data_IF_501407327398
#
_entry.id   IF_501407327398
#
_cell.length_a   1.000
_cell.length_b   1.000
_cell.length_c   1.000
_cell.angle_alpha   90.00
_cell.angle_beta   90.00
_cell.angle_gamma   90.00
#
_symmetry.space_group_name_H-M   'P 1'
#
loop_
_entity.id
_entity.type
_entity.pdbx_description
1 polymer ?
#
# COMPACT_ATOMS: atom_id res chain seq x y z
N UNK A 1 1.39 19.11 -13.12
CA UNK A 1 0.87 17.53 -13.12
C UNK A 1 0.23 17.57 -13.85
N UNK A 2 0.17 16.47 -14.78
CA UNK A 2 -1.12 16.40 -15.70
C UNK A 2 -2.22 15.62 -14.96
N UNK A 3 -3.70 16.25 -15.32
CA UNK A 3 -5.00 15.66 -14.64
C UNK A 3 -5.06 14.55 -14.56
N UNK A 4 -4.68 13.65 -15.69
CA UNK A 4 -4.91 12.48 -15.33
C UNK A 4 -3.84 11.38 -14.45
N UNK A 5 -2.53 12.07 -14.03
CA UNK A 5 -1.73 11.63 -13.21
C UNK A 5 -2.43 12.29 -11.65
N UNK A 6 -3.12 13.01 -11.68
CA UNK A 6 -3.83 13.37 -10.40
C UNK A 6 -4.94 12.96 -10.00
N UNK A 7 -5.74 11.67 -11.23
CA UNK A 7 -6.47 10.91 -11.30
C UNK A 7 -5.88 9.95 -10.31
N UNK A 8 -5.30 9.44 -11.54
CA UNK A 8 -4.98 7.97 -10.88
C UNK A 8 -3.74 8.04 -9.51
N UNK A 9 -3.36 8.69 -9.34
CA UNK A 9 -3.06 9.22 -8.09
C UNK A 9 -3.72 9.09 -6.77
N UNK A 10 -4.88 9.77 -7.20
CA UNK A 10 -5.83 9.52 -6.13
C UNK A 10 -6.52 8.44 -6.10
N UNK A 11 -6.82 7.65 -7.11
CA UNK A 11 -7.63 6.59 -7.12
C UNK A 11 -6.63 4.90 -6.90
N UNK A 12 -5.04 5.31 -6.94
CA UNK A 12 -4.40 4.02 -6.26
C UNK A 12 -4.38 4.46 -4.97
N UNK A 13 -4.27 5.78 -4.19
CA UNK A 13 -3.92 6.13 -3.12
C UNK A 13 -4.83 5.84 -1.70
N UNK A 14 -6.22 5.89 -2.57
CA UNK A 14 -7.83 5.58 -1.69
C UNK A 14 -7.86 4.36 -1.69
N UNK A 15 -7.82 3.41 -2.79
CA UNK A 15 -7.43 2.07 -3.11
C UNK A 15 -6.38 0.90 -2.05
N UNK A 16 -5.21 1.78 -1.58
CA UNK A 16 -4.29 1.46 -0.80
C UNK A 16 -4.84 1.53 0.42
N UNK A 17 -5.42 2.37 1.03
CA UNK A 17 -5.72 2.67 2.19
C UNK A 17 -7.07 1.69 2.73
N UNK A 18 -8.00 1.72 1.60
CA UNK A 18 -9.28 1.15 2.21
C UNK A 18 -8.59 -0.59 1.98
N UNK A 19 -7.49 -0.68 1.41
CA UNK A 19 -6.86 -2.70 1.16
C UNK A 19 -6.09 -2.55 2.58
N UNK A 20 -5.46 -1.46 2.94
CA UNK A 20 -5.10 -1.48 4.55
C UNK A 20 -5.59 -1.30 5.63
N UNK A 21 -6.86 -0.56 5.64
CA UNK A 21 -7.87 -0.82 7.10
C UNK A 21 -8.68 -2.13 6.60
N UNK A 22 -8.72 -3.32 5.39
CA UNK A 22 -9.14 -4.44 5.34
C UNK A 22 -8.12 -5.73 6.25
N UNK A 23 -6.92 -5.28 6.69
CA UNK A 23 -5.64 -5.87 6.48
C UNK A 23 -6.12 -5.93 8.15
N UNK A 24 -7.02 -4.66 8.82
CA UNK A 24 -6.82 -4.83 10.37
C UNK A 24 -8.19 -5.39 10.48
N UNK A 25 -9.52 -4.87 9.73
CA UNK A 25 -10.34 -5.22 10.16
C UNK A 25 -10.97 -7.09 9.98
N UNK A 26 -10.20 -7.67 8.93
CA UNK A 26 -10.08 -8.79 8.56
C UNK A 26 -8.99 -9.45 8.78
N UNK A 27 -8.27 -9.49 10.25
CA UNK A 27 -6.64 -9.63 10.56
C UNK A 27 -6.82 -11.22 10.76
N UNK A 28 -7.65 -11.67 11.43
CA UNK A 28 -7.95 -13.09 11.91
C UNK A 28 -7.99 -13.80 10.61
N UNK A 29 -8.70 -13.79 9.66
CA UNK A 29 -9.07 -14.48 8.58
C UNK A 29 -8.44 -14.18 7.28
N UNK A 30 -7.68 -13.20 7.00
CA UNK A 30 -6.10 -13.35 6.73
C UNK A 30 -4.77 -13.48 7.48
N UNK A 31 -5.22 -13.73 8.47
CA UNK A 31 -3.82 -14.54 9.27
C UNK A 31 -4.12 -15.94 8.80
N UNK A 32 -5.04 -16.69 8.97
CA UNK A 32 -5.48 -18.07 8.89
C UNK A 32 -5.31 -18.34 7.68
N UNK A 33 -5.26 -17.64 6.83
CA UNK A 33 -5.23 -17.78 5.04
C UNK A 33 -3.69 -17.75 5.16
N UNK A 34 -2.87 -16.90 5.53
CA UNK A 34 -1.10 -16.10 5.55
C UNK A 34 -0.88 -18.02 6.02
N UNK A 35 -1.35 -18.34 7.09
CA UNK A 35 -1.07 -19.26 8.00
C UNK A 35 -1.09 -20.79 7.05
N UNK A 36 -1.99 -20.67 6.63
CA UNK A 36 -2.48 -22.06 5.61
C UNK A 36 -1.36 -21.85 4.43
N UNK A 37 -0.58 -20.71 3.94
CA UNK A 37 0.61 -20.46 2.85
C UNK A 37 1.63 -20.48 3.41
N UNK A 38 1.95 -21.02 4.97
CA UNK A 38 3.14 -21.52 5.54
C UNK A 38 4.30 -20.00 5.99
N UNK A 39 3.28 -18.84 5.65
CA UNK A 39 3.38 -17.47 6.36
C UNK A 39 4.29 -17.60 7.59
N UNK A 40 5.36 -17.34 8.31
CA UNK A 40 5.94 -16.76 9.76
C UNK A 40 5.30 -15.85 10.07
N UNK A 41 4.88 -16.01 11.68
CA UNK A 41 4.18 -14.95 12.02
C UNK A 41 3.09 -14.26 11.90
N UNK A 42 1.93 -14.66 11.17
CA UNK A 42 0.84 -15.02 10.12
C UNK A 42 0.26 -13.55 10.88
N UNK A 43 -0.50 -13.21 11.77
CA UNK A 43 -0.98 -12.08 12.26
C UNK A 43 0.06 -11.02 12.39
N UNK A 44 0.80 -10.77 12.72
CA UNK A 44 2.32 -9.69 12.52
C UNK A 44 2.31 -9.53 11.12
N UNK A 45 2.80 -10.58 10.35
CA UNK A 45 2.60 -10.41 8.99
C UNK A 45 1.99 -9.67 7.98
N UNK A 46 0.41 -10.09 8.23
CA UNK A 46 -0.58 -9.30 7.95
C UNK A 46 -1.07 -7.25 8.37
N UNK A 47 -0.80 -7.65 9.70
CA UNK A 47 -0.68 -6.29 10.74
C UNK A 47 0.54 -5.48 10.29
N UNK A 48 1.32 -6.09 9.44
CA UNK A 48 2.87 -5.28 9.41
C UNK A 48 2.21 -5.10 7.88
N UNK A 49 1.68 -5.58 6.46
CA UNK A 49 1.63 -5.16 5.13
C UNK A 49 0.45 -4.36 5.30
N UNK A 50 -0.47 -4.38 6.46
CA UNK A 50 -1.54 -3.38 6.34
C UNK A 50 -1.00 -2.13 7.06
N UNK A 51 -0.09 -2.06 7.99
CA UNK A 51 0.72 -0.21 8.01
C UNK A 51 1.43 0.12 6.81
N UNK A 52 2.28 -0.93 6.43
CA UNK A 52 2.95 -0.59 4.63
C UNK A 52 1.61 0.24 4.25
N UNK A 53 0.63 -0.25 3.35
CA UNK A 53 -0.59 -0.61 2.89
C UNK A 53 -1.10 1.25 3.30
N UNK A 54 -1.28 1.35 4.45
CA UNK A 54 -2.01 2.68 5.34
C UNK A 54 -0.47 3.83 4.73
N UNK A 55 0.50 3.38 4.91
CA UNK A 55 1.61 4.70 5.04
C UNK A 55 2.13 4.83 3.51
N UNK A 56 1.73 3.74 2.89
CA UNK A 56 2.03 3.71 1.33
C UNK A 56 0.98 4.68 0.31
N UNK A 57 -0.17 4.33 0.79
CA UNK A 57 -1.57 5.35 0.61
C UNK A 57 -1.38 6.26 0.78
N UNK A 58 -1.08 7.07 1.78
CA UNK A 58 -1.20 8.10 2.51
C UNK A 58 0.09 9.17 1.58
N UNK A 59 1.21 8.13 1.49
CA UNK A 59 2.26 8.99 1.19
C UNK A 59 2.00 9.58 -0.22
N UNK A 60 1.23 8.40 -0.36
CA UNK A 60 0.81 8.92 -2.66
C UNK A 60 -0.14 9.93 -2.42
N UNK A 61 -1.11 9.58 -1.77
CA UNK A 61 -2.14 11.26 -1.48
C UNK A 61 -2.00 12.24 -1.15
N UNK A 62 -0.67 12.56 -0.32
CA UNK A 62 -0.30 13.56 0.22
C UNK A 62 1.02 14.15 -0.79
N UNK A 63 1.53 13.12 -2.05
CA UNK A 63 2.52 13.46 -2.64
C UNK A 63 3.85 13.32 -2.36
N UNK A 64 4.41 12.65 -1.27
CA UNK A 64 5.65 12.62 -1.08
C UNK A 64 6.26 12.15 -2.10
N UNK A 65 7.16 13.17 -2.73
CA UNK A 65 7.81 12.98 -3.90
C UNK A 65 9.03 11.78 -3.60
N UNK A 66 9.61 11.05 -4.05
CA UNK A 66 10.42 10.26 -4.40
C UNK A 66 11.24 10.77 -5.21
N UNK A 67 11.89 11.73 -5.28
CA UNK A 67 13.00 12.25 -6.18
C UNK A 67 13.81 11.33 -6.88
N UNK A 68 13.47 10.04 -7.56
CA UNK A 68 13.79 8.80 -8.01
C UNK A 68 13.88 8.63 -9.46
N UNK A 69 12.87 9.47 -9.95
CA UNK A 69 12.34 9.58 -11.76
C UNK A 69 13.21 10.50 -12.73
N UNK A 70 13.96 11.10 -12.01
CA UNK A 70 15.06 12.08 -12.44
C UNK A 70 16.35 11.50 -13.16
N UNK A 71 16.57 9.89 -12.84
CA UNK A 71 17.67 9.36 -13.84
C UNK A 71 17.59 8.18 -14.34
N UNK A 72 16.21 8.71 -15.30
CA UNK A 72 16.28 7.91 -16.51
C UNK A 72 15.86 8.78 -17.71
N UNK A 73 16.35 10.02 -18.09
CA UNK A 73 15.82 10.94 -18.94
C UNK A 73 17.45 11.24 -19.62
N UNK A 74 18.29 10.96 -19.99
CA UNK A 74 19.96 11.61 -20.40
C UNK A 74 20.38 10.16 -21.55
N UNK A 75 19.73 10.16 -22.54
CA UNK A 75 20.87 9.36 -23.54
C UNK A 75 19.87 10.15 -24.69
#
# INVERSE_FOLDING_TARGET
MNIAFLIGRIILGAYWLMAGLSHFKDLDSMSEYAKAKGTPFPKLAVAGTGVILLVGGLSMLLGVHTKAGRWWGHS
#
